data_IF_110614562111
#
_entry.id   IF_110614562111
#
_cell.length_a   1.000
_cell.length_b   1.000
_cell.length_c   1.000
_cell.angle_alpha   90.00
_cell.angle_beta   90.00
_cell.angle_gamma   90.00
#
_symmetry.space_group_name_H-M   'P 1'
#
loop_
_entity.id
_entity.type
_entity.pdbx_description
1 polymer ?
#
# COMPACT_ATOMS: atom_id res chain seq x y z
N UNK A 1 1.62 -17.89 8.30
CA UNK A 1 2.20 -16.32 7.98
C UNK A 1 1.39 -16.12 7.83
N UNK A 2 0.11 -15.97 6.52
CA UNK A 2 -0.79 -15.48 6.13
C UNK A 2 -2.26 -14.65 6.94
N UNK A 3 -2.09 -15.19 8.33
CA UNK A 3 -3.11 -14.61 9.08
C UNK A 3 -3.07 -13.97 9.69
N UNK A 4 -1.54 -13.62 10.40
CA UNK A 4 -0.89 -12.66 10.77
C UNK A 4 -0.61 -11.50 10.51
N UNK A 5 -0.48 -10.88 9.33
CA UNK A 5 -0.44 -9.97 8.48
C UNK A 5 -0.90 -9.02 8.55
N UNK A 6 -2.84 -9.40 8.70
CA UNK A 6 -3.44 -8.58 8.80
C UNK A 6 -3.62 -7.75 10.23
N UNK A 7 -3.21 -8.89 11.31
CA UNK A 7 -2.83 -8.19 12.91
C UNK A 7 -2.23 -7.21 12.91
N UNK A 8 -1.13 -7.39 12.35
CA UNK A 8 -0.06 -6.59 12.49
C UNK A 8 -0.29 -5.32 11.25
N UNK A 9 -0.66 -5.19 10.64
CA UNK A 9 -1.49 -3.94 9.40
C UNK A 9 -2.29 -3.53 10.81
N UNK A 10 -3.30 -4.06 11.08
CA UNK A 10 -3.88 -2.60 12.02
C UNK A 10 -3.55 -2.69 13.42
N UNK A 11 -2.07 -3.31 14.06
CA UNK A 11 -1.68 -2.64 15.61
C UNK A 11 -0.75 -1.54 14.72
N UNK A 12 -0.09 -1.77 14.10
CA UNK A 12 0.57 -0.56 13.48
C UNK A 12 0.42 0.34 13.20
N UNK A 13 -1.51 0.28 12.41
CA UNK A 13 -1.96 1.48 12.04
C UNK A 13 -2.84 2.02 13.21
N UNK A 14 -2.83 1.52 14.50
CA UNK A 14 -3.36 1.56 15.89
C UNK A 14 -2.08 2.81 16.31
N UNK A 15 -1.17 2.04 16.05
CA UNK A 15 0.59 2.64 16.58
C UNK A 15 0.35 3.58 16.10
N UNK A 16 0.30 4.16 14.95
CA UNK A 16 0.44 5.53 13.77
C UNK A 16 -0.42 6.32 14.24
N UNK A 17 -1.73 5.83 14.76
CA UNK A 17 -2.97 6.93 14.79
C UNK A 17 -2.32 7.46 16.53
N UNK A 18 -2.11 6.62 17.85
CA UNK A 18 -2.04 7.05 18.43
C UNK A 18 -0.72 8.08 18.48
N UNK A 19 0.43 7.51 17.94
CA UNK A 19 1.53 8.82 17.26
C UNK A 19 0.95 9.93 16.93
N UNK A 20 0.31 9.90 16.03
CA UNK A 20 -0.30 11.36 15.09
C UNK A 20 -0.96 12.08 16.42
N UNK A 21 -1.91 11.21 17.16
CA UNK A 21 -2.58 11.91 18.19
C UNK A 21 -1.46 12.60 19.52
N UNK A 22 -0.44 11.93 19.86
CA UNK A 22 0.34 12.30 20.72
C UNK A 22 1.10 13.39 20.46
N UNK A 23 1.68 13.82 18.79
CA UNK A 23 1.96 14.56 18.08
C UNK A 23 1.06 16.17 17.94
N UNK A 24 -0.10 16.15 18.09
CA UNK A 24 -1.36 16.83 18.13
C UNK A 24 -1.19 17.74 19.19
N UNK A 25 -1.33 16.86 20.06
CA UNK A 25 -1.25 17.00 21.78
C UNK A 25 0.06 17.75 22.53
N UNK A 26 0.90 17.75 21.40
CA UNK A 26 2.60 18.75 22.14
C UNK A 26 3.45 17.65 22.96
N UNK A 27 3.19 16.32 22.55
CA UNK A 27 3.67 15.01 23.32
C UNK A 27 4.73 14.46 21.94
N UNK A 28 6.03 14.88 22.23
CA UNK A 28 7.04 14.23 20.76
C UNK A 28 7.62 12.47 21.37
N UNK A 29 6.60 11.67 20.68
CA UNK A 29 7.04 10.36 20.43
C UNK A 29 7.43 10.09 19.33
N UNK A 30 8.78 10.69 18.49
CA UNK A 30 9.02 10.37 17.66
C UNK A 30 9.36 8.75 16.60
N UNK A 31 10.05 8.03 17.99
CA UNK A 31 10.11 6.74 18.15
C UNK A 31 8.76 5.62 17.73
N UNK A 32 7.87 6.68 18.04
CA UNK A 32 6.37 5.73 17.83
C UNK A 32 6.01 6.01 16.56
N UNK A 33 5.91 7.08 16.29
CA UNK A 33 5.75 7.11 14.71
C UNK A 33 6.84 6.39 13.45
N UNK A 34 7.70 6.66 14.02
CA UNK A 34 8.85 5.90 12.84
C UNK A 34 8.84 4.22 13.08
N UNK A 35 8.41 3.71 14.27
CA UNK A 35 8.54 1.80 14.35
C UNK A 35 6.72 1.90 13.61
N UNK A 36 5.98 2.51 14.11
CA UNK A 36 4.97 2.15 13.43
C UNK A 36 4.85 2.35 11.36
N UNK A 37 5.56 3.27 10.76
CA UNK A 37 5.73 3.54 9.73
C UNK A 37 6.17 2.32 9.07
N UNK A 38 8.04 2.24 9.73
CA UNK A 38 8.47 0.59 9.68
C UNK A 38 8.01 -0.49 9.40
N UNK A 39 7.18 -1.07 10.56
CA UNK A 39 6.32 -2.04 10.47
C UNK A 39 5.53 -2.10 9.44
N UNK A 40 4.22 -0.75 9.02
CA UNK A 40 3.41 -1.12 7.69
C UNK A 40 4.12 -0.98 7.00
N UNK A 41 5.26 -0.51 6.39
CA UNK A 41 6.12 -0.36 5.50
C UNK A 41 6.54 -2.14 4.94
N UNK A 42 7.01 -2.83 5.84
CA UNK A 42 7.36 -4.15 5.76
C UNK A 42 6.43 -5.40 5.98
N UNK A 43 4.81 -4.80 6.38
CA UNK A 43 4.09 -5.39 6.86
C UNK A 43 3.15 -5.37 4.75
N UNK A 44 3.69 -4.04 4.16
CA UNK A 44 2.73 -3.99 3.18
C UNK A 44 3.68 -4.73 2.30
N UNK A 45 4.99 -4.57 1.90
CA UNK A 45 5.65 -5.32 1.02
C UNK A 45 5.62 -7.05 1.58
N UNK A 46 5.30 -7.68 2.76
CA UNK A 46 5.09 -9.25 2.83
C UNK A 46 3.42 -9.06 2.44
N UNK A 47 2.71 -8.19 2.19
CA UNK A 47 1.30 -8.34 1.68
C UNK A 47 1.06 -8.64 0.17
N UNK A 48 2.25 -8.27 0.13
CA UNK A 48 2.57 -8.46 -1.79
C UNK A 48 2.03 -9.93 -2.21
N UNK A 49 2.66 -10.85 -1.62
CA UNK A 49 2.91 -11.93 -1.71
C UNK A 49 1.85 -12.78 -0.93
N UNK A 50 0.78 -12.37 -0.75
CA UNK A 50 -0.23 -12.84 -0.18
C UNK A 50 -1.12 -13.58 -1.19
N UNK A 51 -1.33 -14.26 -1.83
CA UNK A 51 -2.81 -15.23 -2.47
C UNK A 51 -4.04 -14.27 -2.31
N UNK A 52 -4.36 -14.15 -3.16
CA UNK A 52 -5.90 -13.57 -3.20
C UNK A 52 -6.59 -14.90 -3.05
N UNK A 53 -7.69 -14.61 -2.16
CA UNK A 53 -8.85 -15.55 -1.64
C UNK A 53 -10.13 -15.56 -3.11
N UNK A 54 -9.85 -16.36 -4.28
CA UNK A 54 -10.09 -16.37 -5.41
C UNK A 54 -11.04 -18.02 -4.90
N UNK A 55 -12.43 -17.96 -4.95
CA UNK A 55 -12.70 -19.40 -5.48
C UNK A 55 -13.05 -19.79 -7.40
N UNK A 56 -12.10 -19.98 -7.94
CA UNK A 56 -12.63 -20.20 -9.52
C UNK A 56 -14.14 -21.42 -9.51
N UNK A 57 -14.77 -20.67 -10.54
CA UNK A 57 -15.98 -21.51 -10.53
C UNK A 57 -15.79 -23.14 -11.09
N UNK A 58 -16.27 -24.15 -11.02
CA UNK A 58 -15.67 -25.39 -11.27
C UNK A 58 -15.43 -25.36 -13.12
N UNK A 59 -14.33 -25.49 -13.59
CA UNK A 59 -14.25 -26.04 -15.16
C UNK A 59 -13.96 -24.82 -15.75
N UNK A 60 -13.53 -23.56 -15.11
CA UNK A 60 -12.74 -21.84 -15.48
C UNK A 60 -11.58 -22.45 -15.87
N UNK A 61 -10.67 -22.04 -17.14
CA UNK A 61 -9.42 -21.57 -17.54
C UNK A 61 -8.89 -20.51 -16.92
N UNK A 62 -8.46 -20.04 -16.11
CA UNK A 62 -7.32 -18.74 -15.56
C UNK A 62 -6.38 -19.25 -16.24
N UNK A 63 -6.64 -17.94 -17.56
CA UNK A 63 -5.81 -17.91 -18.84
C UNK A 63 -5.70 -16.70 -19.69
N UNK A 64 -6.56 -15.97 -19.07
CA UNK A 64 -6.51 -14.68 -20.13
C UNK A 64 -5.65 -13.83 -19.19
N UNK A 65 -4.70 -12.73 -20.23
CA UNK A 65 -3.53 -11.94 -19.89
C UNK A 65 -4.43 -11.01 -18.40
N UNK A 66 -5.20 -10.11 -19.34
CA UNK A 66 -5.84 -9.27 -18.12
C UNK A 66 -6.39 -10.10 -16.72
N UNK A 67 -6.75 -11.22 -16.43
CA UNK A 67 -6.92 -11.99 -15.74
C UNK A 67 -5.71 -12.26 -14.81
N UNK A 68 -5.07 -12.51 -15.63
CA UNK A 68 -3.27 -12.55 -15.02
C UNK A 68 -2.51 -11.28 -14.20
N UNK A 69 -3.32 -10.36 -14.87
CA UNK A 69 -2.88 -8.95 -15.02
C UNK A 69 -3.53 -8.13 -13.94
N UNK A 70 -4.86 -8.63 -13.82
CA UNK A 70 -5.76 -7.98 -12.38
C UNK A 70 -5.50 -8.47 -11.22
N UNK A 71 -5.26 -10.01 -11.30
CA UNK A 71 -5.42 -10.78 -10.02
C UNK A 71 -4.15 -11.08 -9.59
N UNK A 72 -2.74 -10.83 -10.40
CA UNK A 72 -1.06 -11.31 -9.74
C UNK A 72 -0.67 -9.61 -9.76
N UNK A 73 -0.19 -9.49 -11.13
CA UNK A 73 0.44 -8.19 -11.06
C UNK A 73 -0.36 -6.78 -10.51
N UNK A 74 -1.03 -6.70 -10.82
CA UNK A 74 -1.36 -5.21 -10.28
C UNK A 74 -1.92 -5.31 -8.90
N UNK A 75 -2.63 -6.10 -8.16
CA UNK A 75 -2.45 -6.52 -6.50
C UNK A 75 -0.95 -6.38 -5.84
N UNK A 76 -0.27 -7.10 -6.27
CA UNK A 76 1.47 -7.04 -6.01
C UNK A 76 2.11 -5.80 -6.45
N UNK A 77 1.88 -4.86 -7.13
CA UNK A 77 2.51 -3.83 -7.40
C UNK A 77 1.73 -2.68 -6.71
N UNK A 78 0.98 -2.70 -6.26
CA UNK A 78 0.21 -1.35 -5.62
C UNK A 78 0.80 -1.71 -3.99
N UNK A 79 0.69 -3.25 -3.50
CA UNK A 79 1.45 -3.69 -2.39
C UNK A 79 2.66 -2.92 -2.34
N UNK A 80 3.45 -3.14 -3.25
CA UNK A 80 5.04 -2.81 -3.32
C UNK A 80 5.23 -1.31 -3.52
N UNK A 81 4.45 -0.97 -3.83
CA UNK A 81 4.07 0.60 -4.18
C UNK A 81 3.46 1.16 -2.88
N UNK A 82 2.83 0.74 -2.33
CA UNK A 82 2.62 1.25 -0.86
C UNK A 82 3.27 0.95 -0.10
N UNK A 83 4.24 -0.06 -0.09
CA UNK A 83 5.53 -0.05 0.51
C UNK A 83 6.35 1.21 0.90
N UNK A 84 6.93 1.14 -0.16
CA UNK A 84 7.55 2.10 -1.15
C UNK A 84 7.46 3.53 -0.29
N UNK A 85 6.25 3.64 -0.50
CA UNK A 85 5.64 5.18 -0.30
C UNK A 85 5.27 5.51 1.25
N UNK A 86 5.36 3.92 1.86
CA UNK A 86 5.45 4.33 3.31
C UNK A 86 6.47 4.32 3.78
N UNK A 87 7.58 4.02 3.37
CA UNK A 87 9.58 4.22 3.76
C UNK A 87 9.42 5.31 3.68
N UNK A 88 9.45 6.08 1.71
CA UNK A 88 9.40 7.47 1.79
C UNK A 88 9.06 8.00 2.93
N UNK A 89 7.76 7.92 3.09
CA UNK A 89 7.28 8.97 4.25
C UNK A 89 8.08 8.54 5.58
N UNK A 90 8.36 7.43 5.94
CA UNK A 90 9.23 7.08 7.44
C UNK A 90 10.54 8.40 7.51
N UNK A 91 11.26 8.35 6.05
CA UNK A 91 12.48 9.03 5.85
C UNK A 91 12.03 10.17 5.83
N UNK A 92 11.21 10.89 5.45
CA UNK A 92 10.89 12.31 5.57
C UNK A 92 10.38 13.04 6.75
N UNK A 93 9.69 11.95 7.75
CA UNK A 93 9.77 12.44 8.85
C UNK A 93 10.90 12.25 9.95
N UNK A 94 12.07 11.39 9.83
CA UNK A 94 13.50 11.71 9.55
C UNK A 94 14.47 12.81 10.07
N UNK A 95 14.18 13.68 8.85
CA UNK A 95 14.80 14.51 8.36
C UNK A 95 16.41 14.55 8.13
N UNK A 96 16.82 13.71 7.52
CA UNK A 96 18.03 12.58 7.33
C UNK A 96 19.53 12.93 6.51
N UNK A 97 18.61 14.63 6.49
CA UNK A 97 19.26 15.63 5.38
C UNK A 97 19.53 15.34 3.99
N UNK A 98 19.04 13.98 3.53
CA UNK A 98 19.50 13.35 1.83
C UNK A 98 17.79 13.69 1.25
N UNK A 99 18.05 14.07 0.22
CA UNK A 99 16.33 13.65 -0.98
C UNK A 99 16.09 12.34 -1.28
N UNK A 100 16.85 11.57 -0.59
CA UNK A 100 16.75 10.18 -0.89
C UNK A 100 15.32 9.75 -0.75
N UNK A 101 14.48 10.41 0.01
CA UNK A 101 13.14 9.97 0.57
C UNK A 101 12.08 10.78 -0.53
N UNK A 102 12.73 12.04 -1.27
CA UNK A 102 11.46 12.33 -2.24
C UNK A 102 11.58 11.57 -3.33
N UNK A 103 12.55 11.03 -4.14
CA UNK A 103 12.54 9.40 -4.99
C UNK A 103 11.80 8.36 -4.82
N UNK A 104 11.93 7.97 -3.44
CA UNK A 104 10.50 7.09 -3.15
C UNK A 104 9.40 7.66 -2.78
N UNK A 105 9.23 8.58 -2.55
CA UNK A 105 7.88 9.40 -2.39
C UNK A 105 7.26 9.06 -3.85
N UNK A 106 8.20 9.88 -5.25
CA UNK A 106 7.43 9.72 -6.33
C UNK A 106 7.48 8.48 -6.92
N UNK A 107 8.47 7.63 -6.67
CA UNK A 107 8.39 6.26 -7.53
C UNK A 107 6.91 5.67 -6.97
N UNK A 108 6.85 5.82 -5.02
CA UNK A 108 5.59 5.33 -4.65
C UNK A 108 4.12 5.58 -5.51
N UNK A 109 4.35 7.20 -5.77
CA UNK A 109 3.11 7.89 -6.18
C UNK A 109 3.16 7.08 -7.83
N UNK A 110 3.71 7.58 -8.22
CA UNK A 110 3.80 7.09 -10.13
C UNK A 110 3.59 5.68 -9.88
N UNK A 111 3.88 4.61 -9.23
CA UNK A 111 3.45 3.03 -9.37
C UNK A 111 1.77 2.88 -8.82
N UNK A 112 1.48 3.92 -7.71
CA UNK A 112 0.41 3.21 -7.10
C UNK A 112 -1.06 4.09 -7.97
N UNK A 113 -0.20 5.11 -8.74
CA UNK A 113 -0.97 6.13 -9.97
C UNK A 113 -1.65 4.99 -11.16
N UNK A 114 -0.25 4.64 -11.60
CA UNK A 114 -0.31 3.89 -12.71
C UNK A 114 -0.86 2.28 -12.63
N UNK A 115 -0.98 1.82 -11.66
CA UNK A 115 -1.78 0.75 -11.17
C UNK A 115 -2.79 0.86 -11.01
N UNK A 116 -3.55 1.80 -10.22
CA UNK A 116 -5.23 2.58 -9.95
C UNK A 116 -5.46 2.62 -11.65
N UNK A 117 -4.68 3.59 -12.42
CA UNK A 117 -5.42 3.36 -13.78
C UNK A 117 -5.79 2.23 -14.80
N UNK A 118 -4.85 1.34 -14.34
CA UNK A 118 -4.70 0.50 -15.36
C UNK A 118 -5.55 -0.92 -14.51
N UNK A 119 -6.11 -1.01 -13.22
CA UNK A 119 -7.04 -1.80 -12.68
C UNK A 119 -8.45 -0.97 -12.86
N UNK A 120 -8.59 0.23 -12.80
CA UNK A 120 -10.04 1.17 -13.28
C UNK A 120 -9.94 0.97 -14.70
N UNK A 121 -9.33 0.98 -15.50
CA UNK A 121 -9.85 0.37 -16.83
C UNK A 121 -9.64 -0.86 -17.25
N UNK A 122 -9.24 -2.04 -16.27
CA UNK A 122 -9.50 -3.65 -16.38
C UNK A 122 -11.16 -3.40 -15.98
N UNK A 123 -11.66 -2.53 -14.95
CA UNK A 123 -12.95 -3.11 -14.42
C UNK A 123 -13.60 -2.22 -15.35
N UNK A 124 -13.91 -1.09 -16.15
CA UNK A 124 -14.44 -1.01 -17.53
C UNK A 124 -14.38 -1.94 -18.48
N UNK A 125 -13.90 -2.63 -18.86
CA UNK A 125 -13.08 -4.17 -19.82
C UNK A 125 -14.31 -5.28 -19.37
N UNK A 126 -14.68 -5.22 -18.56
CA UNK A 126 -15.81 -6.34 -17.72
C UNK A 126 -14.62 -7.80 -17.15
N UNK A 127 -12.86 -7.35 -16.73
CA UNK A 127 -12.54 -8.60 -16.18
C UNK A 127 -13.20 -9.16 -15.06
N UNK A 128 -12.97 -10.68 -15.55
CA UNK A 128 -13.49 -11.20 -14.52
C UNK A 128 -12.86 -11.16 -13.05
N UNK A 129 -13.77 -11.65 -11.75
CA UNK A 129 -12.67 -11.55 -10.68
C UNK A 129 -12.01 -9.86 -10.01
N UNK A 130 -12.20 -8.92 -10.99
CA UNK A 130 -11.54 -7.98 -10.45
C UNK A 130 -12.35 -7.23 -9.19
N UNK A 131 -13.04 -7.62 -9.20
CA UNK A 131 -13.53 -7.31 -7.49
C UNK A 131 -13.04 -7.76 -6.44
N UNK A 132 -12.18 -9.02 -6.43
CA UNK A 132 -11.16 -9.42 -5.39
C UNK A 132 -10.01 -8.73 -5.41
N UNK A 133 -9.80 -7.78 -6.02
CA UNK A 133 -8.62 -7.02 -5.87
C UNK A 133 -9.13 -5.42 -5.20
N UNK A 134 -10.10 -4.74 -5.37
CA UNK A 134 -10.42 -3.49 -4.66
C UNK A 134 -9.90 -3.58 -2.78
N UNK A 135 -10.27 -4.57 -2.31
CA UNK A 135 -9.54 -4.26 -0.65
C UNK A 135 -8.21 -3.70 -0.80
N UNK A 136 -7.38 -4.03 -2.07
CA UNK A 136 -6.29 -4.05 -1.77
C UNK A 136 -6.20 -1.99 -2.82
N UNK A 137 -6.54 -1.66 -3.58
CA UNK A 137 -6.52 -0.47 -4.29
C UNK A 137 -7.29 0.27 -3.08
N UNK A 138 -8.44 0.05 -2.18
CA UNK A 138 -8.80 0.99 -1.25
C UNK A 138 -8.04 1.00 0.06
N UNK A 139 -6.80 0.37 0.23
CA UNK A 139 -5.44 0.27 1.15
C UNK A 139 -4.62 1.44 0.54
N UNK A 140 -4.57 1.56 -0.59
CA UNK A 140 -3.59 2.26 -1.28
C UNK A 140 -3.49 3.84 -1.11
N UNK A 141 -4.96 4.08 -1.25
CA UNK A 141 -5.36 5.23 -1.69
C UNK A 141 -5.04 6.69 -0.25
N UNK A 142 -5.05 5.70 1.06
CA UNK A 142 -4.46 6.87 2.29
C UNK A 142 -3.20 7.01 1.81
N UNK A 143 -2.35 6.33 1.59
CA UNK A 143 -1.00 6.28 1.68
C UNK A 143 -0.82 7.08 -0.06
N UNK A 144 -1.55 7.19 -0.57
CA UNK A 144 -0.92 8.16 -1.83
C UNK A 144 -1.69 9.58 -1.59
N UNK A 145 -2.49 9.70 -0.88
CA UNK A 145 -2.99 11.43 -0.44
C UNK A 145 -1.69 12.09 0.78
N UNK A 146 -1.14 10.81 1.69
CA UNK A 146 -0.26 11.56 2.19
C UNK A 146 1.35 11.72 1.50
N UNK A 147 1.50 11.13 0.63
CA UNK A 147 2.43 11.18 -0.49
C UNK A 147 2.36 12.13 -1.52
N UNK A 148 0.86 12.39 -1.88
CA UNK A 148 0.46 13.71 -2.81
C UNK A 148 0.69 14.85 -1.79
N UNK A 149 0.31 14.75 -0.54
CA UNK A 149 0.17 16.20 0.34
C UNK A 149 1.55 16.64 0.98
N UNK A 150 2.83 15.68 0.86
CA UNK A 150 3.85 15.80 1.09
C UNK A 150 4.76 16.47 0.04
N UNK A 151 4.63 15.69 -1.34
CA UNK A 151 4.97 16.31 -2.30
C UNK A 151 4.86 17.99 -2.74
N UNK A 152 3.36 17.77 -2.63
CA UNK A 152 2.68 19.21 -2.94
C UNK A 152 2.09 20.08 -2.80
N UNK A 153 1.93 19.99 -1.49
CA UNK A 153 1.71 20.23 -0.39
C UNK A 153 2.78 21.20 0.54
#
# INVERSE_FOLDING_TARGET
MNRLLPYLERVFLATLAVAFILQLTGSELPILMSLSLAGLGITFFLSAYRPLDIEPEEGEELGDFNELLALTIIPKILWIGTSVATIGILLSTLELGNDGYVTLLYVGLITISIATMIQLGLKVTGTKYINATFPVFFRAIPTLLIVAYILFG
#
